data_IF_057877840575
#
_entry.id   IF_057877840575
#
_cell.length_a   1.000
_cell.length_b   1.000
_cell.length_c   1.000
_cell.angle_alpha   90.00
_cell.angle_beta   90.00
_cell.angle_gamma   90.00
#
_symmetry.space_group_name_H-M   'P 1'
#
loop_
_entity.id
_entity.type
_entity.pdbx_description
1 polymer ?
#
# COMPACT_ATOMS: atom_id res chain seq x y z
N UNK A 1 -2.50 -5.10 -15.74
CA UNK A 1 -1.12 -5.52 -15.65
C UNK A 1 -0.39 -4.65 -14.29
N UNK A 2 0.59 -5.72 -13.83
CA UNK A 2 1.33 -4.85 -13.07
C UNK A 2 3.01 -4.53 -13.38
N UNK A 3 3.39 -3.66 -13.35
CA UNK A 3 4.91 -2.97 -13.77
C UNK A 3 5.33 -2.41 -12.36
N UNK A 4 7.10 -2.47 -12.93
CA UNK A 4 7.29 -1.60 -12.22
C UNK A 4 6.93 -0.23 -12.28
N UNK A 5 7.49 0.83 -11.28
CA UNK A 5 7.26 2.72 -11.46
C UNK A 5 8.34 2.69 -12.37
N UNK A 6 7.90 3.82 -13.24
CA UNK A 6 8.88 4.86 -14.09
C UNK A 6 8.40 6.30 -13.57
N UNK A 7 9.56 6.89 -14.21
CA UNK A 7 9.32 8.24 -13.84
C UNK A 7 8.35 9.22 -14.46
N UNK A 8 7.50 8.97 -15.56
CA UNK A 8 6.41 9.28 -15.95
C UNK A 8 5.59 8.92 -15.43
N UNK A 9 5.04 7.94 -14.49
CA UNK A 9 3.88 7.55 -13.89
C UNK A 9 3.68 8.99 -12.24
N UNK A 10 5.09 9.24 -11.85
CA UNK A 10 5.24 10.25 -10.95
C UNK A 10 4.04 11.01 -10.07
N UNK A 11 3.62 12.22 -11.75
CA UNK A 11 2.69 13.17 -11.05
C UNK A 11 1.04 12.72 -11.03
N UNK A 12 0.92 11.31 -11.79
CA UNK A 12 -0.10 10.88 -12.11
C UNK A 12 -0.74 10.23 -10.57
N UNK A 13 0.12 9.30 -10.24
CA UNK A 13 0.38 8.97 -9.08
C UNK A 13 0.29 9.60 -7.80
N UNK A 14 0.98 10.83 -7.93
CA UNK A 14 1.03 11.85 -6.84
C UNK A 14 -0.73 12.32 -6.45
N UNK A 15 -1.26 12.71 -7.51
CA UNK A 15 -2.49 13.05 -7.94
C UNK A 15 -3.78 12.10 -6.57
N UNK A 16 -3.35 10.73 -7.58
CA UNK A 16 -3.93 9.64 -6.80
C UNK A 16 -4.19 9.72 -5.79
N UNK A 17 -2.48 9.56 -4.69
CA UNK A 17 -2.04 8.99 -3.89
C UNK A 17 -2.87 10.25 -2.98
N UNK A 18 -2.59 11.31 -3.05
CA UNK A 18 -3.26 12.68 -2.60
C UNK A 18 -5.00 12.53 -2.37
N UNK A 19 -5.95 11.86 -3.47
CA UNK A 19 -6.82 11.61 -3.61
C UNK A 19 -7.64 10.80 -2.24
N UNK A 20 -6.73 9.30 -2.64
CA UNK A 20 -6.69 8.27 -1.70
C UNK A 20 -6.85 8.43 -0.83
N UNK A 21 -5.62 9.24 -0.46
CA UNK A 21 -5.17 9.04 1.05
C UNK A 21 -6.12 10.22 2.11
N UNK A 22 -6.56 11.37 1.13
CA UNK A 22 -7.36 12.23 2.15
C UNK A 22 -8.59 12.04 2.88
N UNK A 23 -9.34 10.58 1.69
CA UNK A 23 -10.71 10.46 1.54
C UNK A 23 -10.57 9.16 2.60
N UNK A 24 -9.69 8.61 2.54
CA UNK A 24 -9.25 7.53 3.63
C UNK A 24 -9.01 7.82 4.87
N UNK A 25 -8.49 8.75 5.23
CA UNK A 25 -8.21 9.52 6.54
C UNK A 25 -8.72 10.61 7.01
N UNK A 26 -9.93 10.85 6.57
CA UNK A 26 -10.69 12.02 7.21
C UNK A 26 -10.39 12.72 8.41
N UNK A 27 -10.41 12.17 9.40
CA UNK A 27 -9.75 12.72 10.59
C UNK A 27 -8.27 14.05 10.56
N UNK A 28 -7.40 13.32 9.25
CA UNK A 28 -6.63 14.14 9.01
C UNK A 28 -6.46 15.41 8.02
N UNK A 29 -6.47 16.62 7.96
CA UNK A 29 -6.76 17.59 7.04
C UNK A 29 -5.83 17.70 5.59
N UNK A 30 -6.42 18.53 4.97
CA UNK A 30 -5.76 17.84 3.49
C UNK A 30 -4.33 18.49 3.68
N UNK A 31 -3.99 19.56 4.68
CA UNK A 31 -2.34 20.02 4.82
C UNK A 31 -1.84 19.42 5.22
N UNK A 32 -1.82 18.24 5.95
CA UNK A 32 -1.49 16.88 6.46
C UNK A 32 -1.00 16.30 5.97
N UNK A 33 -1.59 15.86 4.54
CA UNK A 33 -1.07 15.28 3.69
C UNK A 33 -0.55 16.11 2.54
N UNK A 34 -1.10 16.79 2.04
CA UNK A 34 0.53 17.93 1.37
C UNK A 34 1.76 18.02 2.16
N UNK A 35 1.74 18.30 3.17
CA UNK A 35 2.95 18.36 3.77
C UNK A 35 3.98 16.97 3.78
N UNK A 36 3.07 15.73 3.71
CA UNK A 36 3.40 14.00 3.11
C UNK A 36 3.98 14.14 1.97
N UNK A 37 3.91 14.99 0.63
CA UNK A 37 4.35 15.19 -0.68
C UNK A 37 5.71 14.07 -0.62
N UNK A 38 6.60 14.80 0.56
CA UNK A 38 8.45 14.55 0.24
C UNK A 38 8.05 12.83 0.78
N UNK A 39 7.27 12.38 1.41
CA UNK A 39 7.42 11.01 2.30
C UNK A 39 6.56 10.03 1.31
N UNK A 40 5.72 10.50 0.37
CA UNK A 40 5.22 9.73 -1.07
C UNK A 40 6.57 9.34 -2.16
N UNK A 41 7.50 10.70 -2.16
CA UNK A 41 8.33 10.77 -2.72
C UNK A 41 9.95 9.66 -2.36
N UNK A 42 9.72 9.55 -0.90
CA UNK A 42 10.59 8.56 -0.32
C UNK A 42 10.22 7.29 -1.22
N UNK A 43 8.44 6.54 -1.55
CA UNK A 43 8.57 5.30 -1.79
C UNK A 43 8.99 4.91 -3.01
N UNK A 44 9.58 6.14 -3.77
CA UNK A 44 10.15 5.59 -5.07
C UNK A 44 11.47 5.15 -5.06
N UNK A 45 12.36 5.57 -3.89
CA UNK A 45 13.27 4.28 -3.76
C UNK A 45 13.37 3.38 -2.56
N UNK A 46 11.94 2.73 -2.98
CA UNK A 46 11.82 1.40 -1.93
C UNK A 46 12.70 0.27 -2.80
N UNK A 47 12.69 -0.88 -1.75
CA UNK A 47 12.95 -2.31 -2.43
C UNK A 47 12.35 -2.42 -3.63
N UNK A 48 11.10 -2.25 -3.52
CA UNK A 48 10.12 -3.20 -4.11
C UNK A 48 8.99 -1.78 -4.19
N UNK A 49 8.64 -1.71 -5.57
CA UNK A 49 7.84 -0.29 -6.32
C UNK A 49 6.81 -1.25 -7.43
N UNK A 50 5.90 -1.38 -7.12
CA UNK A 50 4.74 -1.73 -7.88
C UNK A 50 3.87 -1.00 -8.40
N UNK A 51 3.14 -0.43 -9.36
CA UNK A 51 2.25 -0.21 -10.48
C UNK A 51 1.43 -0.93 -10.86
N UNK A 52 0.16 -0.52 -10.50
CA UNK A 52 -1.35 -1.09 -11.68
C UNK A 52 -1.52 -0.35 -12.88
N UNK A 53 -1.90 -0.91 -13.87
CA UNK A 53 -2.49 -0.19 -15.37
C UNK A 53 -3.24 -1.29 -15.67
N UNK A 54 -4.46 -0.13 -15.87
CA UNK A 54 -5.51 -0.56 -16.29
C UNK A 54 -6.04 -0.47 -17.80
N UNK A 55 -6.84 -1.38 -18.16
CA UNK A 55 -7.38 -1.77 -19.42
C UNK A 55 -6.68 -1.53 -20.79
N UNK A 56 -5.67 -2.27 -20.29
CA UNK A 56 -4.36 -2.33 -21.39
C UNK A 56 -3.38 -0.69 -21.79
N UNK A 57 -4.04 0.00 -20.78
CA UNK A 57 -3.29 1.24 -21.04
C UNK A 57 -1.82 1.16 -20.36
N UNK A 58 -1.09 1.96 -20.23
CA UNK A 58 0.28 2.13 -19.78
C UNK A 58 0.39 3.36 -18.53
N UNK A 59 -1.34 3.44 -18.36
CA UNK A 59 -1.45 4.27 -17.13
C UNK A 59 -1.74 3.82 -15.68
N UNK A 60 -0.48 4.40 -15.10
CA UNK A 60 -0.67 3.86 -13.39
C UNK A 60 -1.81 4.38 -12.94
N UNK A 61 -2.43 3.62 -12.33
CA UNK A 61 -3.74 3.79 -11.52
C UNK A 61 -3.81 3.14 -10.23
N UNK A 62 -2.74 2.70 -9.59
CA UNK A 62 -2.63 1.90 -8.13
C UNK A 62 -1.16 1.89 -8.37
N UNK A 63 -0.41 1.79 -6.85
CA UNK A 63 0.82 1.80 -6.47
C UNK A 63 1.03 0.56 -5.26
N UNK A 64 1.83 -0.28 -4.97
CA UNK A 64 2.08 -0.64 -3.48
C UNK A 64 3.71 -0.09 -3.74
N UNK A 65 4.28 -0.43 -2.57
CA UNK A 65 5.35 -0.20 -1.98
C UNK A 65 6.14 -0.77 -1.09
N UNK A 66 6.75 -0.96 -0.83
CA UNK A 66 7.49 -2.24 0.52
C UNK A 66 9.24 -1.36 0.51
N UNK A 67 9.32 -1.04 2.25
CA UNK A 67 10.55 -1.01 2.61
C UNK A 67 11.27 -2.33 2.52
N UNK A 68 12.74 -2.25 3.02
CA UNK A 68 13.80 -3.18 2.38
C UNK A 68 13.53 -4.45 4.19
N UNK A 69 12.78 -3.60 4.52
CA UNK A 69 12.22 -4.45 5.79
C UNK A 69 10.84 -5.16 6.11
N UNK A 70 10.26 -5.30 4.84
CA UNK A 70 8.82 -5.34 4.73
C UNK A 70 7.32 -5.16 4.91
N UNK A 71 7.90 -3.85 5.47
CA UNK A 71 6.79 -2.93 5.60
C UNK A 71 6.10 -1.84 4.26
N UNK A 72 5.22 -2.23 3.89
CA UNK A 72 3.91 -1.80 3.58
C UNK A 72 3.79 -0.20 3.91
N UNK A 73 4.83 0.74 2.86
CA UNK A 73 4.94 2.00 3.03
C UNK A 73 3.67 2.75 2.29
N UNK A 74 3.14 2.16 0.94
CA UNK A 74 2.17 2.72 0.42
C UNK A 74 1.51 1.72 -0.24
N UNK A 75 0.35 2.00 -0.24
CA UNK A 75 -0.51 1.05 -0.64
C UNK A 75 -1.86 1.75 -1.11
N UNK A 76 -2.33 1.66 -2.50
CA UNK A 76 -3.43 2.30 -3.04
C UNK A 76 -3.89 2.18 -4.26
N UNK A 77 -5.03 2.61 -4.84
CA UNK A 77 -5.83 2.02 -6.20
C UNK A 77 -6.96 2.88 -6.46
N UNK A 78 -6.57 3.65 -7.65
CA UNK A 78 -8.19 4.55 -8.21
C UNK A 78 -9.50 3.86 -7.63
N UNK A 79 -10.34 4.88 -7.25
CA UNK A 79 -11.51 4.71 -6.73
C UNK A 79 -12.30 3.76 -7.68
N UNK A 80 -12.31 3.87 -8.98
CA UNK A 80 -12.78 3.29 -9.77
C UNK A 80 -12.62 1.79 -9.80
N UNK A 81 -11.45 1.43 -9.40
CA UNK A 81 -10.68 0.35 -9.34
C UNK A 81 -10.77 -0.54 -8.01
N UNK A 82 -11.43 0.27 -6.81
CA UNK A 82 -11.76 -0.19 -5.21
C UNK A 82 -12.36 -1.75 -5.73
N UNK A 83 -12.62 -2.83 -4.97
CA UNK A 83 -13.25 -3.94 -5.35
C UNK A 83 -13.21 -4.27 -6.75
N UNK A 84 -12.29 -4.12 -7.37
CA UNK A 84 -11.98 -4.87 -9.09
C UNK A 84 -11.10 -5.87 -9.00
N UNK A 85 -10.55 -6.18 -7.73
CA UNK A 85 -8.99 -7.14 -7.52
C UNK A 85 -7.46 -6.08 -7.36
N UNK A 86 -8.14 -5.25 -7.90
CA UNK A 86 -6.45 -4.11 -8.23
C UNK A 86 -5.40 -4.19 -7.16
N UNK A 87 -5.63 -4.06 -6.13
CA UNK A 87 -5.12 -4.24 -4.96
C UNK A 87 -4.70 -5.63 -4.55
N UNK A 88 -5.62 -5.99 -4.80
CA UNK A 88 -5.02 -7.82 -4.75
C UNK A 88 -3.85 -8.14 -5.20
N UNK A 89 -3.96 -7.67 -6.27
CA UNK A 89 -3.20 -8.05 -7.77
C UNK A 89 -1.52 -7.62 -7.47
N UNK A 90 -1.73 -6.40 -7.00
CA UNK A 90 -0.79 -5.48 -6.22
C UNK A 90 -0.15 -6.03 -5.41
N UNK A 91 -0.70 -6.21 -4.30
CA UNK A 91 -0.14 -7.16 -2.84
C UNK A 91 0.26 -8.62 -3.66
N UNK A 92 -0.14 -9.00 -4.26
CA UNK A 92 -0.10 -10.54 -4.56
C UNK A 92 1.89 -10.35 -5.46
N UNK A 93 1.74 -9.52 -5.91
CA UNK A 93 3.40 -8.88 -6.53
C UNK A 93 4.63 -8.95 -5.64
N UNK A 94 4.33 -8.37 -3.89
CA UNK A 94 4.91 -8.24 -3.17
C UNK A 94 5.39 -9.34 -2.61
N UNK A 95 3.99 -10.16 -2.22
CA UNK A 95 3.88 -11.59 -0.98
C UNK A 95 4.97 -12.30 -1.54
N UNK A 96 5.41 -12.41 -2.90
CA UNK A 96 6.44 -13.50 -3.73
C UNK A 96 7.68 -13.67 -3.20
N UNK A 97 7.68 -12.27 -2.72
CA UNK A 97 9.35 -11.57 -2.47
C UNK A 97 9.55 -11.88 -1.22
N UNK A 98 8.54 -11.07 -0.30
CA UNK A 98 8.83 -11.17 1.21
C UNK A 98 8.84 -11.93 2.30
N UNK A 99 9.60 -12.40 2.98
CA UNK A 99 9.38 -13.47 3.86
C UNK A 99 8.17 -13.24 5.00
N UNK A 100 7.73 -11.85 5.25
CA UNK A 100 6.49 -11.19 5.85
C UNK A 100 6.46 -9.46 5.50
N UNK A 101 5.16 -9.19 6.14
CA UNK A 101 4.51 -7.44 5.28
C UNK A 101 3.53 -7.28 6.46
N UNK A 102 4.68 -5.92 6.83
CA UNK A 102 3.65 -5.49 7.82
C UNK A 102 2.96 -3.55 7.41
N UNK A 103 1.93 -3.77 8.06
CA UNK A 103 1.40 -2.06 7.66
C UNK A 103 1.00 -1.56 8.18
N UNK A 104 0.83 -0.19 8.66
CA UNK A 104 -0.01 0.65 9.66
C UNK A 104 -1.20 0.96 9.08
N UNK A 105 -2.01 0.83 9.64
CA UNK A 105 -3.48 1.32 9.38
C UNK A 105 -4.14 1.99 10.55
N UNK A 106 -4.79 3.53 10.16
CA UNK A 106 -5.59 4.08 11.17
C UNK A 106 -7.44 3.76 11.49
N UNK A 107 -7.64 3.89 12.25
CA UNK A 107 -8.65 2.69 13.14
C UNK A 107 -10.18 3.41 11.73
N UNK A 108 -9.81 4.55 11.82
CA UNK A 108 -10.96 4.59 11.05
C UNK A 108 -10.98 4.32 9.02
N UNK A 109 -10.06 3.94 9.01
CA UNK A 109 -9.76 2.96 7.66
C UNK A 109 -10.52 1.65 7.35
N UNK A 110 -11.50 1.82 7.68
CA UNK A 110 -12.26 0.38 7.81
C UNK A 110 -12.44 -0.20 6.30
N UNK A 111 -12.07 0.60 4.99
CA UNK A 111 -11.55 -0.26 3.64
C UNK A 111 -10.21 -0.70 3.93
N UNK A 112 -9.62 -0.50 3.95
CA UNK A 112 -8.07 -1.19 4.45
C UNK A 112 -7.92 -1.93 5.08
N UNK A 113 -8.59 -2.18 6.41
CA UNK A 113 -8.44 -3.05 7.88
C UNK A 113 -9.26 -3.94 6.93
N UNK A 114 -10.39 -4.07 6.41
CA UNK A 114 -11.13 -5.56 5.96
C UNK A 114 -10.31 -5.68 4.77
N UNK A 115 -9.82 -4.88 3.85
CA UNK A 115 -8.72 -5.90 2.53
C UNK A 115 -7.77 -6.46 3.73
N UNK A 116 -6.86 -5.32 4.37
CA UNK A 116 -5.56 -6.18 4.70
C UNK A 116 -6.13 -7.80 5.65
N UNK A 117 -7.09 -7.84 6.59
CA UNK A 117 -7.86 -9.23 7.08
C UNK A 117 -8.27 -10.30 6.14
N UNK A 118 -8.94 -9.85 4.75
CA UNK A 118 -8.90 -11.14 3.87
C UNK A 118 -7.98 -11.26 3.16
N UNK A 119 -6.99 -10.44 3.08
CA UNK A 119 -5.64 -11.12 2.82
C UNK A 119 -5.03 -11.54 3.71
N UNK A 120 -5.56 -11.99 5.07
CA UNK A 120 -4.70 -12.58 5.92
C UNK A 120 -3.66 -11.92 6.85
N UNK A 121 -3.90 -10.56 6.70
CA UNK A 121 -3.30 -9.96 7.40
C UNK A 121 -3.94 -10.35 8.94
N UNK A 122 -2.82 -9.77 10.38
CA UNK A 122 -3.41 -10.36 11.34
C UNK A 122 -2.90 -8.99 12.32
N UNK A 123 -3.76 -7.77 12.90
CA UNK A 123 -3.59 -7.08 13.43
C UNK A 123 -2.79 -8.14 15.49
N UNK A 124 -1.97 -7.27 15.58
CA UNK A 124 -0.85 -7.54 16.65
C UNK A 124 -0.60 -6.61 17.54
N UNK A 125 -0.73 -5.17 17.19
CA UNK A 125 -0.36 -4.35 18.17
C UNK A 125 -1.81 -2.89 17.47
N UNK A 126 -1.96 -1.80 18.48
CA UNK A 126 -2.61 -0.17 18.56
C UNK A 126 -1.65 0.26 19.03
N UNK A 127 -1.34 1.38 18.47
CA UNK A 127 -0.92 2.41 19.05
C UNK A 127 -2.14 3.51 18.72
N UNK A 128 -2.05 4.56 19.73
CA UNK A 128 -2.88 5.72 20.00
C UNK A 128 -1.69 6.81 18.84
N UNK A 129 -2.48 7.19 18.24
CA UNK A 129 -2.05 8.54 16.97
C UNK A 129 -2.69 9.65 17.08
N UNK A 130 -1.95 10.50 18.33
CA UNK A 130 -2.20 11.86 18.95
C UNK A 130 -2.48 12.69 17.48
N UNK A 131 -2.15 12.84 16.97
CA UNK A 131 -2.48 13.76 15.55
C UNK A 131 -3.78 13.35 14.68
N UNK A 132 -3.95 11.97 14.42
CA UNK A 132 -5.28 11.67 14.05
C UNK A 132 -6.16 11.78 15.19
N UNK A 133 -5.58 11.57 16.44
CA UNK A 133 -6.90 11.32 17.65
C UNK A 133 -7.42 10.25 17.54
N UNK A 134 -7.24 8.84 17.39
CA UNK A 134 -7.94 7.84 17.19
C UNK A 134 -6.43 6.81 17.12
N UNK A 135 -6.81 5.31 17.43
CA UNK A 135 -5.86 4.64 17.36
C UNK A 135 -5.54 3.96 16.06
N UNK A 136 -4.34 3.85 15.48
CA UNK A 136 -3.42 3.06 14.43
C UNK A 136 -2.69 1.67 14.63
N UNK A 137 -3.34 0.84 13.70
CA UNK A 137 -3.18 -0.56 13.82
C UNK A 137 -2.30 -1.02 13.08
N UNK A 138 -1.18 -1.80 13.95
CA UNK A 138 0.20 -2.39 13.26
C UNK A 138 -0.44 -4.15 12.92
N UNK A 139 -0.68 -3.90 11.52
CA UNK A 139 -0.71 -5.63 10.94
C UNK A 139 -0.01 -6.18 10.56
N UNK A 140 0.00 -7.72 10.46
CA UNK A 140 1.79 -7.99 9.84
C UNK A 140 0.70 -9.82 9.05
N UNK A 141 1.42 -9.93 8.36
CA UNK A 141 1.38 -11.22 7.43
C UNK A 141 2.32 -11.92 7.16
N UNK A 142 2.77 -12.84 7.34
CA UNK A 142 3.47 -13.96 7.31
C UNK A 142 3.55 -14.53 5.32
N UNK A 143 4.55 -14.16 4.86
CA UNK A 143 4.99 -14.30 2.98
C UNK A 143 5.10 -15.87 2.91
N UNK A 144 4.46 -16.10 1.69
CA UNK A 144 4.51 -17.57 1.47
C UNK A 144 6.03 -18.07 2.12
N UNK A 145 6.69 -19.71 2.46
CA UNK A 145 7.63 -19.54 2.18
C UNK A 145 7.48 -20.45 1.07
N UNK A 146 8.62 -19.44 0.28
CA UNK A 146 8.74 -20.76 -1.11
C UNK A 146 9.48 -22.00 -0.14
N UNK A 147 8.71 -23.28 -0.51
CA UNK A 147 9.48 -24.12 -0.13
C UNK A 147 10.27 -24.57 -1.77
N UNK A 148 11.00 -24.12 -1.72
CA UNK A 148 12.40 -24.25 -2.35
C UNK A 148 12.62 -25.72 -1.87
N UNK A 149 12.14 -26.98 -2.23
CA UNK A 149 12.78 -28.03 -2.06
C UNK A 149 13.78 -28.11 -3.09
N UNK A 150 14.75 -28.27 -1.97
CA UNK A 150 16.25 -28.86 -2.64
C UNK A 150 16.40 -30.13 -3.16
N UNK A 151 15.74 -30.34 -4.02
CA UNK A 151 16.06 -31.32 -5.32
C UNK A 151 17.67 -31.20 -5.94
N UNK A 152 18.83 -31.71 -5.43
CA UNK A 152 19.82 -32.63 -6.15
C UNK A 152 20.37 -33.12 -4.40
#
# INVERSE_FOLDING_TARGET
MIRRLITSDAERLQRLWMDTFSQAHPSLPLCYWRARLPDLHRCWGEETVLVYCSGGTDRADGMIATSKGGELTCLFVARALQGTGAGSDLLSGVLGTQPWLSVCVLEENLGARYFFQRHGFREHERRYCPVARQDQLLMHRAGRRSNLRTRA
#
